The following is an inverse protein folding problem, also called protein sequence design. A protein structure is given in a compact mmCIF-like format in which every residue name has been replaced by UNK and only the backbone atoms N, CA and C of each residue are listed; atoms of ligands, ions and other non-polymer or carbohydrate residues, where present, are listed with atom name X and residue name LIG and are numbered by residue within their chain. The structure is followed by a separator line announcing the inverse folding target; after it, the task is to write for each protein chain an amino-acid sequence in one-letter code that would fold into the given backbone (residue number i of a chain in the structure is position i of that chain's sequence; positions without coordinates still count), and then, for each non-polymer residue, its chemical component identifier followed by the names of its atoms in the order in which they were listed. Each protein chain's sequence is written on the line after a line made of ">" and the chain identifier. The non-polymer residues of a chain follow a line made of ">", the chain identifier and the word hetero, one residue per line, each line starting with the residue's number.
data_IF_810793933169
#
_entry.id   IF_810793933169
#
_cell.length_a   1.000
_cell.length_b   1.000
_cell.length_c   1.000
_cell.angle_alpha   90.00
_cell.angle_beta   90.00
_cell.angle_gamma   90.00
#
_symmetry.space_group_name_H-M   'P 1'
#
loop_
_entity.id
_entity.type
_entity.pdbx_description
1 polymer ?
#
# COMPACT_ATOMS: atom_id res chain seq x y z
N UNK A 1 -34.34 -29.39 -14.05
CA UNK A 1 -34.97 -27.75 -13.61
C UNK A 1 -33.27 -27.12 -13.03
N UNK A 2 -32.85 -26.48 -14.19
CA UNK A 2 -31.40 -25.66 -13.53
C UNK A 2 -31.85 -24.19 -13.96
N UNK A 3 -32.16 -24.32 -12.28
CA UNK A 3 -32.24 -22.63 -11.75
C UNK A 3 -30.85 -21.66 -11.65
N UNK A 4 -30.12 -21.67 -12.84
CA UNK A 4 -29.66 -20.29 -12.94
C UNK A 4 -30.38 -19.18 -12.54
N UNK A 5 -29.88 -18.42 -11.10
CA UNK A 5 -30.58 -17.06 -10.39
C UNK A 5 -29.74 -16.66 -11.07
N UNK A 6 -30.41 -15.53 -12.36
CA UNK A 6 -29.47 -14.02 -12.89
C UNK A 6 -29.11 -13.40 -11.56
N UNK A 7 -28.06 -12.98 -11.99
CA UNK A 7 -27.80 -11.76 -10.47
C UNK A 7 -28.26 -10.70 -11.12
N UNK A 8 -29.18 -9.81 -9.54
CA UNK A 8 -29.84 -9.39 -9.68
C UNK A 8 -29.03 -7.89 -9.74
N UNK A 9 -29.93 -7.18 -10.94
CA UNK A 9 -28.90 -6.01 -11.46
C UNK A 9 -29.51 -5.08 -11.05
N UNK A 10 -28.70 -3.69 -10.86
CA UNK A 10 -30.36 -2.53 -10.76
C UNK A 10 -30.27 -1.99 -11.66
N UNK A 11 -32.03 -1.51 -11.89
CA UNK A 11 -32.39 -0.77 -12.39
C UNK A 11 -31.60 0.56 -12.67
N UNK A 12 -31.83 1.09 -13.98
CA UNK A 12 -31.00 2.70 -14.17
C UNK A 12 -31.69 3.54 -13.16
N UNK A 13 -33.26 3.03 -12.75
CA UNK A 13 -33.50 3.88 -11.61
C UNK A 13 -33.12 3.83 -10.27
N UNK A 14 -32.72 2.63 -9.94
CA UNK A 14 -31.70 2.15 -9.04
C UNK A 14 -30.11 2.31 -8.72
N UNK A 15 -29.89 2.82 -9.88
CA UNK A 15 -28.58 3.76 -10.19
C UNK A 15 -28.63 5.42 -9.95
N UNK A 16 -29.13 5.25 -10.40
CA UNK A 16 -29.81 6.69 -10.28
C UNK A 16 -30.01 6.88 -8.53
N UNK A 17 -30.47 6.19 -7.94
CA UNK A 17 -31.00 6.44 -6.60
C UNK A 17 -29.94 6.43 -5.76
N UNK A 18 -28.97 5.23 -5.80
CA UNK A 18 -27.79 4.88 -4.89
C UNK A 18 -27.07 5.71 -5.13
N UNK A 19 -26.85 6.57 -6.36
CA UNK A 19 -25.75 7.95 -6.67
C UNK A 19 -26.58 9.49 -5.81
N UNK A 20 -27.94 9.20 -5.87
CA UNK A 20 -28.47 10.24 -5.40
C UNK A 20 -28.15 10.06 -3.57
N UNK A 21 -28.80 8.85 -3.09
CA UNK A 21 -28.19 8.59 -1.42
C UNK A 21 -27.09 8.70 -1.08
N UNK A 22 -25.88 8.50 -2.32
CA UNK A 22 -24.45 8.83 -2.09
C UNK A 22 -24.33 10.09 -1.39
N UNK A 23 -24.96 11.08 -2.82
CA UNK A 23 -24.86 12.28 -2.07
C UNK A 23 -24.89 12.65 -0.90
N UNK A 24 -26.59 12.51 -0.58
CA UNK A 24 -27.05 13.11 0.95
C UNK A 24 -26.35 12.35 1.60
N UNK A 25 -25.70 11.19 1.58
CA UNK A 25 -24.68 10.95 3.13
C UNK A 25 -23.53 11.59 2.90
N UNK A 26 -23.07 11.93 1.60
CA UNK A 26 -21.98 12.91 1.77
C UNK A 26 -22.46 14.56 2.34
N UNK A 27 -23.38 14.71 2.38
CA UNK A 27 -23.64 15.94 2.91
C UNK A 27 -24.43 16.14 4.27
N UNK A 28 -24.63 14.93 4.68
CA UNK A 28 -24.64 14.88 6.03
C UNK A 28 -23.67 14.51 6.65
N UNK A 29 -22.75 14.08 6.37
CA UNK A 29 -21.55 13.90 6.59
C UNK A 29 -20.80 15.38 6.61
N UNK A 30 -20.75 15.86 6.08
CA UNK A 30 -20.39 17.16 5.74
C UNK A 30 -20.35 18.57 6.94
N UNK A 31 -22.09 17.93 6.84
CA UNK A 31 -22.83 19.33 7.94
C UNK A 31 -22.48 18.50 9.67
N UNK A 32 -22.21 17.45 9.37
CA UNK A 32 -21.62 16.90 10.93
C UNK A 32 -20.30 17.23 11.41
N UNK A 33 -18.93 17.32 10.39
CA UNK A 33 -18.04 17.42 10.19
C UNK A 33 -17.80 19.03 10.57
N UNK A 34 -19.18 20.01 9.85
CA UNK A 34 -18.77 21.49 10.18
C UNK A 34 -19.35 21.34 11.28
N UNK A 35 -20.03 21.18 11.93
CA UNK A 35 -20.67 21.31 13.25
C UNK A 35 -19.26 20.50 14.24
N UNK A 36 -18.43 19.50 13.86
CA UNK A 36 -17.58 18.67 14.98
C UNK A 36 -16.64 19.71 14.87
N UNK A 37 -16.04 20.70 13.66
CA UNK A 37 -14.87 21.38 13.73
C UNK A 37 -15.07 22.71 14.59
N UNK A 38 -16.42 23.11 14.55
CA UNK A 38 -16.80 24.39 15.22
C UNK A 38 -15.81 23.88 16.92
N UNK A 39 -15.52 23.06 17.59
CA UNK A 39 -15.35 22.48 19.27
C UNK A 39 -13.60 21.90 19.25
N UNK A 40 -12.73 22.65 18.12
CA UNK A 40 -11.61 22.68 18.21
C UNK A 40 -10.89 21.05 18.80
N UNK A 41 -11.28 20.48 17.49
CA UNK A 41 -10.73 18.90 18.08
C UNK A 41 -11.11 18.37 19.06
N UNK A 42 -11.46 18.95 19.76
CA UNK A 42 -11.90 18.08 21.78
C UNK A 42 -12.91 16.75 20.94
N UNK A 43 -14.04 16.78 20.07
CA UNK A 43 -14.54 15.53 19.26
C UNK A 43 -13.95 15.70 17.97
N UNK A 44 -14.97 14.46 17.47
CA UNK A 44 -14.43 13.96 16.43
C UNK A 44 -14.25 12.84 16.20
N UNK A 45 -14.77 11.98 14.64
CA UNK A 45 -13.80 10.82 14.27
C UNK A 45 -13.04 10.85 12.98
N UNK A 46 -11.98 10.04 12.95
CA UNK A 46 -11.16 10.28 11.77
C UNK A 46 -11.50 8.99 11.65
N UNK A 47 -11.74 8.39 9.90
CA UNK A 47 -11.37 6.67 9.54
C UNK A 47 -10.65 6.54 8.52
N UNK A 48 -9.37 6.06 8.55
CA UNK A 48 -8.56 5.32 8.17
C UNK A 48 -8.38 4.03 7.46
N UNK A 49 -8.00 3.94 6.22
CA UNK A 49 -7.68 2.19 5.41
C UNK A 49 -6.45 2.28 5.10
N UNK A 50 -5.98 0.83 4.75
CA UNK A 50 -5.16 0.54 4.28
C UNK A 50 -4.61 -0.66 4.18
N UNK A 51 -3.74 -0.90 2.85
CA UNK A 51 -3.78 -2.77 2.68
C UNK A 51 -2.79 -3.23 4.00
N UNK A 52 -2.98 -4.31 3.87
CA UNK A 52 -2.39 -5.25 4.94
C UNK A 52 -0.98 -4.48 5.47
N UNK A 53 -0.15 -4.54 4.47
CA UNK A 53 1.15 -3.59 4.24
C UNK A 53 1.45 -2.32 5.10
N UNK A 54 0.53 -1.87 4.66
CA UNK A 54 0.77 -0.51 5.38
C UNK A 54 -0.11 -0.15 6.57
N UNK A 55 -1.73 -0.75 7.16
CA UNK A 55 -2.07 -0.85 8.48
C UNK A 55 -0.93 -1.56 9.38
N UNK A 56 0.34 -2.33 8.96
CA UNK A 56 1.15 -3.11 9.61
C UNK A 56 2.23 -2.20 10.25
N UNK A 57 2.80 -1.64 9.33
CA UNK A 57 4.09 -0.47 8.91
C UNK A 57 4.05 0.87 8.55
N UNK A 58 3.10 1.08 8.20
CA UNK A 58 3.36 2.60 8.47
C UNK A 58 2.19 3.13 8.87
N UNK A 59 0.96 2.95 9.36
CA UNK A 59 -0.08 3.50 10.09
C UNK A 59 0.28 3.55 11.92
N UNK A 60 0.93 2.67 12.78
CA UNK A 60 1.22 2.79 13.73
C UNK A 60 2.10 3.81 14.04
N UNK A 61 3.15 4.40 13.66
CA UNK A 61 3.24 5.60 14.14
C UNK A 61 3.15 6.70 13.42
N UNK A 62 1.86 7.01 12.88
CA UNK A 62 0.96 8.47 12.57
C UNK A 62 -0.24 8.06 13.37
N UNK A 63 -0.27 7.27 13.56
CA UNK A 63 -1.94 6.72 14.71
C UNK A 63 -1.38 7.18 15.83
N UNK A 64 0.10 6.61 16.70
CA UNK A 64 0.29 7.19 17.95
C UNK A 64 0.51 8.65 18.05
N UNK A 65 1.03 9.25 17.12
CA UNK A 65 1.52 10.55 16.61
C UNK A 65 0.36 11.50 17.13
N UNK A 66 -0.72 10.94 16.02
CA UNK A 66 -1.79 11.84 16.16
C UNK A 66 -2.64 11.12 17.49
N UNK A 67 -3.09 10.44 17.73
CA UNK A 67 -3.59 9.71 19.15
C UNK A 67 -3.00 10.70 20.59
N UNK A 68 -1.61 11.21 20.49
CA UNK A 68 -1.38 11.93 21.22
C UNK A 68 -1.65 13.27 21.35
N UNK A 69 -1.55 13.78 20.09
CA UNK A 69 -1.81 15.51 19.63
C UNK A 69 -3.37 15.48 19.97
N UNK A 70 -4.38 14.61 19.38
CA UNK A 70 -5.54 14.81 19.72
C UNK A 70 -6.13 13.31 20.44
N UNK A 71 -5.89 13.58 21.69
CA UNK A 71 -6.98 12.39 22.36
C UNK A 71 -8.12 11.82 22.24
N UNK A 72 -9.50 13.23 22.10
CA UNK A 72 -10.66 12.94 21.93
C UNK A 72 -10.81 12.49 20.76
N UNK A 73 -9.96 12.51 19.29
CA UNK A 73 -10.65 12.37 18.19
C UNK A 73 -10.93 10.63 18.26
N UNK A 74 -12.13 10.07 17.99
CA UNK A 74 -12.01 8.85 17.60
C UNK A 74 -11.43 8.49 16.17
N UNK A 75 -10.01 7.76 16.68
CA UNK A 75 -9.78 7.33 15.13
C UNK A 75 -10.01 6.10 14.69
N UNK A 76 -10.46 5.30 13.95
CA UNK A 76 -10.27 3.96 13.59
C UNK A 76 -9.52 3.58 12.13
N UNK A 77 -8.95 2.62 12.31
CA UNK A 77 -8.42 1.85 11.27
C UNK A 77 -8.85 0.46 10.51
N UNK A 78 -9.28 0.78 9.39
CA UNK A 78 -9.67 -0.64 8.54
C UNK A 78 -8.33 -0.66 7.87
N UNK A 79 -8.56 -2.37 7.83
CA UNK A 79 -7.80 -3.23 6.77
C UNK A 79 -8.55 -3.91 5.93
N UNK A 80 -7.91 -3.88 4.61
CA UNK A 80 -8.55 -4.68 3.94
C UNK A 80 -7.89 -4.45 2.39
N UNK A 81 -8.72 -5.37 1.09
CA UNK A 81 -7.57 -4.93 0.45
C UNK A 81 -8.08 -4.12 -0.94
N UNK A 82 -7.26 -3.53 -1.97
CA UNK A 82 -7.44 -2.55 -2.51
C UNK A 82 -8.77 -1.82 -3.17
N UNK A 83 -9.54 -2.67 -3.48
CA UNK A 83 -11.02 -3.03 -4.21
C UNK A 83 -11.97 -2.36 -3.04
N UNK A 84 -11.96 -2.95 -1.88
CA UNK A 84 -12.50 -2.84 -0.62
C UNK A 84 -12.69 -1.56 -0.19
N UNK A 85 -11.06 -1.18 0.25
CA UNK A 85 -11.07 0.19 0.59
C UNK A 85 -11.28 1.25 -0.28
N UNK A 86 -11.06 1.25 -1.32
CA UNK A 86 -11.52 2.02 -2.29
C UNK A 86 -12.85 2.27 -2.14
N UNK A 87 -14.24 0.93 -2.38
CA UNK A 87 -15.44 1.01 -2.13
C UNK A 87 -15.76 1.70 -0.68
N UNK A 88 -15.06 1.74 0.12
CA UNK A 88 -15.39 2.05 1.58
C UNK A 88 -14.90 3.92 1.81
N UNK A 89 -14.03 4.07 0.41
CA UNK A 89 -13.74 5.65 0.55
C UNK A 89 -14.56 6.22 0.08
N UNK A 90 -14.94 5.22 -1.40
CA UNK A 90 -16.24 6.03 -2.23
C UNK A 90 -17.71 6.14 -1.23
N UNK A 91 -18.31 5.08 -0.53
CA UNK A 91 -19.00 5.43 0.70
C UNK A 91 -19.23 6.46 1.65
N UNK A 92 -17.55 7.22 2.10
CA UNK A 92 -17.35 7.96 2.60
C UNK A 92 -17.18 7.32 4.06
N UNK A 93 -17.16 5.97 4.21
CA UNK A 93 -17.30 5.64 5.45
C UNK A 93 -15.90 5.17 5.82
N UNK A 94 -14.95 5.42 4.98
CA UNK A 94 -13.37 6.03 5.18
C UNK A 94 -13.34 7.63 4.86
N UNK A 95 -12.25 8.32 5.69
CA UNK A 95 -12.04 9.38 4.91
C UNK A 95 -10.68 9.62 4.35
N UNK A 96 -9.52 8.63 4.70
CA UNK A 96 -8.60 8.25 3.87
C UNK A 96 -7.83 7.19 4.20
N UNK A 97 -7.24 6.76 2.73
CA UNK A 97 -6.66 5.75 2.72
C UNK A 97 -5.34 5.91 1.99
N UNK A 98 -4.30 4.96 2.72
CA UNK A 98 -3.23 5.09 2.29
C UNK A 98 -2.79 3.82 0.81
N UNK A 99 -2.56 3.54 -0.22
CA UNK A 99 -2.19 2.26 -1.16
C UNK A 99 -1.77 3.09 -2.06
N UNK A 100 -0.66 1.70 -2.81
CA UNK A 100 0.30 2.19 -3.91
C UNK A 100 -0.82 1.85 -5.26
N UNK A 101 -1.72 1.40 -5.05
CA UNK A 101 -2.50 1.30 -6.72
C UNK A 101 -3.19 2.66 -7.10
N UNK A 102 -3.71 2.76 -8.47
CA UNK A 102 -3.36 3.85 -9.04
C UNK A 102 -5.46 4.22 -9.52
N UNK A 103 -5.86 5.27 -8.32
CA UNK A 103 -7.13 5.04 -8.19
C UNK A 103 -7.54 6.73 -9.28
N UNK A 104 -8.94 6.35 -9.38
CA UNK A 104 -9.44 7.66 -10.48
C UNK A 104 -9.42 8.75 -10.04
N UNK A 105 -8.76 9.42 -10.88
CA UNK A 105 -8.24 10.90 -10.38
C UNK A 105 -9.60 11.93 -10.66
N UNK A 106 -10.86 11.34 -11.60
CA UNK A 106 -11.81 12.25 -11.23
C UNK A 106 -13.01 11.77 -10.19
N UNK A 107 -12.30 11.43 -9.54
CA UNK A 107 -13.16 10.94 -8.24
C UNK A 107 -11.97 10.90 -6.85
N UNK A 108 -11.09 10.62 -6.75
CA UNK A 108 -10.54 10.96 -5.62
C UNK A 108 -9.43 12.01 -5.82
N UNK A 109 -8.86 12.62 -5.06
CA UNK A 109 -7.57 13.56 -5.00
C UNK A 109 -6.25 12.40 -3.83
N UNK A 110 -4.97 12.72 -4.53
CA UNK A 110 -4.09 12.10 -3.94
C UNK A 110 -2.98 13.33 -3.34
N UNK A 111 -2.46 12.38 -2.19
CA UNK A 111 -0.57 12.81 -1.89
C UNK A 111 0.16 11.58 -2.05
N UNK A 112 1.28 12.31 -2.82
CA UNK A 112 2.51 11.52 -2.58
C UNK A 112 2.91 11.23 -1.37
N UNK A 113 2.78 10.30 -0.59
CA UNK A 113 3.36 9.83 0.41
C UNK A 113 4.71 9.95 0.77
N UNK A 114 5.08 7.77 -0.53
CA UNK A 114 6.82 8.10 -0.56
C UNK A 114 6.37 7.32 -1.92
N UNK A 115 7.86 6.73 -1.80
CA UNK A 115 8.34 6.17 -3.07
C UNK A 115 8.31 4.37 -1.90
N UNK A 116 8.28 3.66 -2.83
CA UNK A 116 8.56 2.27 -2.51
C UNK A 116 9.15 1.24 -3.68
N UNK A 117 10.03 0.42 -3.30
CA UNK A 117 10.55 -0.81 -4.20
C UNK A 117 10.71 -2.08 -4.00
N UNK A 118 10.60 -2.27 -4.90
CA UNK A 118 10.70 -4.08 -5.29
C UNK A 118 11.69 -4.34 -4.78
N UNK A 119 12.15 -5.16 -3.80
CA UNK A 119 13.25 -6.13 -3.93
C UNK A 119 13.48 -7.80 -4.15
N UNK A 120 14.31 -7.70 -4.70
CA UNK A 120 14.32 -9.92 -4.97
C UNK A 120 14.66 -9.94 -3.48
N UNK A 121 14.34 -10.76 -2.41
CA UNK A 121 14.32 -11.28 -1.34
C UNK A 121 15.30 -13.25 -1.50
N UNK A 122 16.34 -13.38 -1.15
CA UNK A 122 16.48 -14.65 -1.24
C UNK A 122 17.73 -15.28 -0.30
N UNK A 123 16.96 -16.62 0.09
CA UNK A 123 18.05 -17.05 1.17
C UNK A 123 19.07 -17.17 0.91
N UNK A 124 20.91 -17.02 2.25
CA UNK A 124 21.88 -17.13 1.57
C UNK A 124 22.09 -18.22 1.57
N UNK A 125 21.43 -19.56 1.86
CA UNK A 125 21.83 -20.78 1.75
C UNK A 125 21.82 -21.32 0.10
N UNK A 126 21.58 -19.98 -0.55
CA UNK A 126 21.45 -20.57 -2.13
C UNK A 126 22.83 -20.14 -2.96
N UNK A 127 22.56 -21.37 -3.62
CA UNK A 127 23.99 -21.15 -4.79
C UNK A 127 23.93 -19.79 -5.50
N UNK A 128 23.23 -19.41 -5.95
CA UNK A 128 22.71 -18.63 -7.02
C UNK A 128 23.41 -17.23 -6.51
N UNK A 129 23.48 -17.29 -4.76
CA UNK A 129 24.19 -15.82 -4.61
C UNK A 129 25.76 -15.96 -4.57
N UNK A 130 26.28 -17.02 -5.18
CA UNK A 130 27.87 -17.08 -5.72
C UNK A 130 28.01 -16.66 -6.52
N UNK A 131 27.05 -16.24 -7.84
CA UNK A 131 27.49 -15.95 -8.70
C UNK A 131 26.57 -14.10 -9.54
N UNK A 132 26.28 -13.90 -7.74
CA UNK A 132 25.26 -12.62 -7.54
C UNK A 132 26.27 -11.74 -6.60
N UNK A 133 27.68 -12.32 -6.14
CA UNK A 133 28.47 -11.43 -4.83
C UNK A 133 27.91 -10.04 -4.85
N UNK A 134 28.74 -9.28 -6.09
CA UNK A 134 28.34 -8.11 -6.62
C UNK A 134 27.40 -7.18 -6.50
N UNK A 135 26.02 -8.08 -6.10
CA UNK A 135 24.59 -6.96 -7.00
C UNK A 135 24.14 -7.13 -5.28
N UNK A 136 24.45 -8.02 -4.06
CA UNK A 136 24.15 -8.62 -2.63
C UNK A 136 23.91 -7.01 -1.77
N UNK A 137 23.10 -7.19 -1.38
CA UNK A 137 22.82 -5.94 -0.02
C UNK A 137 22.47 -6.74 1.13
N UNK A 138 22.76 -6.29 2.52
CA UNK A 138 21.91 -7.00 3.53
C UNK A 138 20.61 -6.02 3.89
N UNK A 139 19.78 -6.44 4.86
CA UNK A 139 18.68 -5.43 5.53
C UNK A 139 19.26 -3.92 6.06
N UNK A 140 20.46 -4.03 6.66
CA UNK A 140 21.02 -2.78 7.04
C UNK A 140 21.58 -2.01 5.94
N UNK A 141 21.54 -2.38 4.66
CA UNK A 141 21.82 -1.55 3.07
C UNK A 141 20.70 -0.87 3.01
N UNK A 142 19.49 -1.67 3.17
CA UNK A 142 18.24 -1.48 2.49
C UNK A 142 17.60 -0.41 3.70
N UNK A 143 18.14 -0.38 4.95
CA UNK A 143 17.43 0.82 5.61
C UNK A 143 18.22 1.81 5.64
N UNK A 144 19.25 1.77 5.43
CA UNK A 144 20.57 3.20 4.66
C UNK A 144 19.95 3.66 3.15
N UNK A 145 19.36 3.23 2.56
CA UNK A 145 18.66 3.23 0.92
C UNK A 145 19.80 3.09 0.30
N UNK A 146 20.69 2.45 0.43
CA UNK A 146 21.68 2.02 -0.33
C UNK A 146 21.13 1.24 -1.70
N UNK A 147 20.29 0.42 -1.70
CA UNK A 147 19.15 -0.07 -3.14
C UNK A 147 18.76 1.15 -4.00
N UNK A 148 18.60 2.43 -3.39
CA UNK A 148 17.85 3.67 -4.44
C UNK A 148 18.95 4.54 -4.90
N UNK A 149 20.14 4.05 -4.25
CA UNK A 149 21.32 4.75 -5.16
C UNK A 149 21.72 4.25 -6.66
N UNK A 150 21.47 5.18 -7.36
CA UNK A 150 21.56 4.69 -8.85
C UNK A 150 23.03 4.50 -9.81
N UNK A 151 24.41 4.50 -8.39
CA UNK A 151 25.58 3.87 -9.00
C UNK A 151 25.54 2.23 -8.54
N UNK A 152 24.58 2.07 -7.82
CA UNK A 152 24.64 0.59 -6.69
C UNK A 152 23.96 -0.16 -7.84
N UNK A 153 24.68 -1.28 -7.95
CA UNK A 153 24.31 -1.81 -9.57
C UNK A 153 22.92 -2.81 -9.01
N UNK A 154 21.72 -3.06 -9.96
CA UNK A 154 21.14 -4.17 -10.21
C UNK A 154 21.61 -4.80 -10.38
N UNK A 155 20.13 -6.51 -10.12
CA UNK A 155 20.93 -7.84 -10.90
C UNK A 155 19.99 -8.42 -11.77
N UNK A 156 20.84 -9.15 -12.60
CA UNK A 156 20.32 -9.26 -13.73
C UNK A 156 18.87 -10.76 -12.77
N UNK A 157 17.51 -11.02 -13.14
CA UNK A 157 16.88 -12.09 -12.70
C UNK A 157 16.83 -13.49 -12.97
N UNK A 158 17.76 -13.30 -14.31
CA UNK A 158 17.91 -14.26 -14.83
C UNK A 158 19.33 -15.54 -13.90
N UNK A 159 19.85 -14.98 -12.92
CA UNK A 159 20.87 -16.28 -12.08
C UNK A 159 19.78 -16.76 -11.53
N UNK A 160 18.89 -15.75 -10.76
CA UNK A 160 17.66 -17.22 -9.94
C UNK A 160 16.99 -17.96 -10.60
N UNK A 161 16.62 -17.61 -11.86
CA UNK A 161 15.83 -18.69 -12.32
C UNK A 161 15.47 -20.23 -12.48
N UNK A 162 16.65 -20.61 -11.86
CA UNK A 162 16.64 -22.44 -11.57
C UNK A 162 16.63 -22.39 -9.95
N UNK A 163 16.36 -21.31 -9.18
CA UNK A 163 15.46 -21.33 -7.89
C UNK A 163 14.30 -21.69 -7.47
N UNK A 164 13.67 -21.97 -6.28
CA UNK A 164 12.17 -21.84 -6.25
C UNK A 164 12.13 -20.89 -5.66
N UNK A 165 10.43 -20.35 -6.11
CA UNK A 165 10.18 -19.25 -5.67
C UNK A 165 8.88 -19.34 -4.75
N UNK A 166 8.75 -18.74 -4.00
CA UNK A 166 7.47 -18.23 -3.24
C UNK A 166 6.77 -17.31 -3.46
N UNK A 167 5.67 -17.09 -3.91
CA UNK A 167 5.02 -15.93 -5.14
C UNK A 167 3.49 -15.70 -4.65
N UNK A 168 3.46 -14.75 -4.52
CA UNK A 168 1.65 -13.72 -4.07
C UNK A 168 0.85 -14.15 -5.59
N UNK A 169 -0.21 -14.66 -4.96
CA UNK A 169 -1.54 -14.84 -6.35
C UNK A 169 -1.81 -13.53 -6.92
N UNK A 170 -2.44 -13.89 -8.22
CA UNK A 170 -3.29 -12.77 -8.93
C UNK A 170 -4.13 -12.15 -8.08
N UNK A 171 -3.74 -11.15 -9.14
CA UNK A 171 -4.90 -9.81 -8.20
C UNK A 171 -4.30 -9.30 -7.42
N UNK A 172 -3.13 -8.92 -7.18
CA UNK A 172 -2.05 -8.02 -6.21
C UNK A 172 -1.35 -7.62 -7.08
N UNK A 173 -1.34 -6.16 -6.80
CA UNK A 173 -0.21 -5.54 -7.17
C UNK A 173 0.92 -5.90 -7.29
N UNK A 174 1.78 -6.34 -6.23
CA UNK A 174 3.16 -6.88 -6.66
C UNK A 174 3.42 -7.87 -7.26
N UNK A 175 2.27 -8.72 -7.30
CA UNK A 175 2.24 -10.02 -8.78
C UNK A 175 2.07 -9.41 -9.76
N UNK A 176 1.31 -8.68 -10.45
CA UNK A 176 1.45 -7.68 -11.59
C UNK A 176 2.53 -7.46 -12.08
N UNK A 177 3.02 -6.35 -11.31
CA UNK A 177 4.18 -5.59 -11.32
C UNK A 177 5.28 -6.79 -11.55
N UNK A 178 5.73 -7.66 -10.79
CA UNK A 178 6.61 -9.15 -11.09
C UNK A 178 6.32 -9.58 -12.16
N UNK A 179 5.18 -10.45 -12.48
CA UNK A 179 4.62 -10.66 -13.48
C UNK A 179 5.52 -9.76 -15.20
N UNK A 180 5.12 -8.51 -15.06
CA UNK A 180 5.89 -7.81 -15.71
C UNK A 180 6.95 -7.50 -16.37
N UNK A 181 7.66 -7.86 -15.11
CA UNK A 181 9.36 -7.63 -14.60
C UNK A 181 9.88 -9.10 -15.64
N UNK A 182 9.22 -10.11 -15.22
CA UNK A 182 9.51 -11.15 -15.53
C UNK A 182 9.58 -11.31 -17.39
N UNK A 183 7.95 -10.78 -17.93
CA UNK A 183 7.77 -10.99 -18.78
C UNK A 183 8.33 -9.99 -19.72
N UNK A 184 9.39 -8.37 -19.42
CA UNK A 184 10.62 -7.89 -20.20
C UNK A 184 11.63 -8.72 -19.86
N UNK A 185 11.71 -9.16 -19.07
CA UNK A 185 12.81 -10.10 -19.12
C UNK A 185 13.06 -11.09 -19.71
N UNK A 186 12.21 -11.92 -19.78
CA UNK A 186 11.87 -13.11 -21.07
C UNK A 186 11.87 -14.84 -20.27
N UNK A 187 11.29 -14.69 -18.50
CA UNK A 187 11.99 -15.37 -17.27
C UNK A 187 10.60 -15.72 -17.03
N UNK A 188 10.56 -17.24 -17.00
CA UNK A 188 9.74 -18.17 -16.16
C UNK A 188 10.06 -18.79 -14.88
N UNK A 189 9.50 -18.35 -13.59
CA UNK A 189 10.01 -19.04 -12.48
C UNK A 189 9.10 -20.04 -12.17
N UNK A 190 9.81 -21.16 -11.37
CA UNK A 190 9.42 -22.09 -10.46
C UNK A 190 8.39 -21.76 -9.47
N UNK A 191 7.44 -21.65 -9.33
CA UNK A 191 7.03 -20.80 -8.16
C UNK A 191 6.30 -22.31 -7.60
N UNK A 192 6.90 -22.64 -5.67
CA UNK A 192 6.42 -23.53 -5.28
C UNK A 192 5.47 -23.28 -4.27
N UNK A 193 5.28 -22.15 -3.82
CA UNK A 193 3.78 -21.72 -3.44
C UNK A 193 3.51 -20.27 -3.74
N UNK A 194 2.32 -20.61 -3.72
CA UNK A 194 1.10 -19.12 -3.96
C UNK A 194 0.34 -18.35 -2.69
N UNK A 195 0.71 -17.61 -1.98
CA UNK A 195 0.10 -16.93 -1.32
C UNK A 195 -0.81 -15.74 -1.20
N UNK A 196 -1.66 -15.12 -0.09
CA UNK A 196 -2.07 -14.12 -0.81
C UNK A 196 -1.20 -12.50 0.21
N UNK A 197 -0.43 -12.76 1.19
CA UNK A 197 0.40 -12.11 1.70
C UNK A 197 1.45 -11.82 1.64
N UNK A 198 2.06 -10.87 1.34
CA UNK A 198 3.55 -10.19 0.88
C UNK A 198 4.49 -10.57 2.36
N UNK A 199 3.90 -9.95 3.36
CA UNK A 199 4.71 -10.65 4.71
C UNK A 199 4.61 -11.92 4.86
N UNK A 200 4.10 -13.10 4.24
CA UNK A 200 3.78 -14.39 4.47
C UNK A 200 5.20 -14.74 3.64
N UNK A 201 4.92 -14.46 2.34
CA UNK A 201 6.02 -14.70 1.36
C UNK A 201 7.55 -14.66 2.18
N UNK A 202 7.20 -13.80 2.81
CA UNK A 202 8.93 -13.02 3.01
C UNK A 202 8.89 -13.99 4.14
N UNK A 203 8.41 -14.20 4.72
CA UNK A 203 8.93 -15.40 6.24
C UNK A 203 8.94 -16.34 5.68
N UNK A 204 8.18 -17.37 4.47
CA UNK A 204 8.88 -18.00 4.11
C UNK A 204 10.19 -18.23 3.81
N UNK A 205 10.52 -17.22 3.05
CA UNK A 205 11.99 -17.08 2.36
C UNK A 205 12.57 -16.82 3.52
N UNK A 206 12.44 -16.48 4.95
CA UNK A 206 13.50 -16.89 6.09
C UNK A 206 14.01 -17.72 6.53
N UNK A 207 12.34 -19.07 6.25
CA UNK A 207 12.74 -20.38 6.34
C UNK A 207 13.40 -21.20 5.16
N UNK A 208 13.88 -20.36 4.12
CA UNK A 208 14.59 -21.12 3.02
C UNK A 208 13.64 -21.83 1.93
N UNK A 209 12.81 -22.01 2.14
CA UNK A 209 11.19 -22.59 1.39
C UNK A 209 11.23 -22.15 -0.30
N UNK A 210 12.04 -20.55 -0.66
CA UNK A 210 12.39 -19.92 -1.98
C UNK A 210 12.45 -18.60 -1.54
N UNK A 211 13.17 -18.31 -2.68
CA UNK A 211 13.48 -16.53 -3.03
C UNK A 211 11.89 -15.69 -3.17
N UNK A 212 11.45 -14.86 -2.79
CA UNK A 212 10.12 -13.80 -3.00
C UNK A 212 10.72 -12.06 -3.30
N UNK A 213 9.59 -11.59 -3.97
CA UNK A 213 9.78 -10.29 -4.14
C UNK A 213 9.50 -9.36 -3.00
N UNK A 214 9.72 -8.40 -2.36
CA UNK A 214 9.51 -7.83 -0.90
C UNK A 214 9.72 -6.50 -1.16
N UNK A 215 8.60 -5.58 -0.35
CA UNK A 215 8.98 -4.17 -0.41
C UNK A 215 9.79 -3.96 0.23
N UNK A 216 10.84 -2.54 -0.01
CA UNK A 216 11.97 -2.70 0.85
C UNK A 216 11.19 -1.74 2.12
N UNK A 217 9.81 -1.23 2.68
CA UNK A 217 8.92 -1.00 3.88
C UNK A 217 8.82 -2.19 4.45
N UNK A 218 9.15 -3.40 4.13
CA UNK A 218 9.00 -4.29 5.13
C UNK A 218 10.38 -4.69 5.13
N UNK A 219 11.59 -5.03 4.67
CA UNK A 219 12.71 -4.48 5.24
C UNK A 219 13.13 -3.85 6.06
N UNK A 220 12.65 -2.30 5.76
CA UNK A 220 13.10 -1.00 6.65
C UNK A 220 12.58 -1.33 8.19
N UNK A 221 11.31 -1.95 8.61
CA UNK A 221 10.28 -2.04 9.51
C UNK A 221 10.96 -3.64 10.17
N UNK A 222 11.29 -4.51 9.57
CA UNK A 222 11.58 -6.01 10.62
C UNK A 222 12.89 -5.67 10.99
N UNK A 223 13.49 -6.44 12.11
CA UNK A 223 14.24 -6.62 12.41
C UNK A 223 15.40 -7.20 11.06
N UNK A 224 16.32 -7.30 11.09
CA UNK A 224 17.88 -7.66 10.34
C UNK A 224 17.70 -9.12 10.75
N UNK A 225 17.94 -9.94 9.48
CA UNK A 225 17.77 -11.09 9.15
C UNK A 225 19.10 -11.19 8.17
N UNK A 226 20.11 -11.85 8.70
CA UNK A 226 21.36 -12.85 8.33
C UNK A 226 21.34 -13.51 7.18
N UNK A 227 19.90 -14.14 7.13
CA UNK A 227 19.91 -15.72 6.27
C UNK A 227 19.08 -15.19 4.97
N UNK A 228 18.95 -13.75 5.05
CA UNK A 228 18.66 -13.26 3.96
C UNK A 228 19.41 -12.02 3.25
N UNK A 229 19.63 -12.46 1.26
CA UNK A 229 20.61 -11.44 0.24
C UNK A 229 19.38 -10.65 -0.01
N UNK A 230 19.48 -9.57 -0.18
CA UNK A 230 18.74 -8.63 -1.02
C UNK A 230 19.27 -8.42 -2.35
N UNK A 231 18.04 -7.84 -3.39
CA UNK A 231 19.06 -7.73 -4.70
C UNK A 231 17.55 -6.42 -5.19
N UNK A 232 18.34 -5.35 -5.72
CA UNK A 232 18.26 -4.44 -6.66
C UNK A 232 17.76 -5.01 -7.95
N UNK A 233 16.28 -4.80 -8.16
CA UNK A 233 15.82 -4.79 -9.23
C UNK A 233 16.13 -3.38 -10.69
N UNK A 234 16.49 -3.85 -11.99
CA UNK A 234 16.47 -2.63 -12.69
C UNK A 234 15.13 -2.76 -13.70
N UNK A 235 14.14 -2.36 -13.40
CA UNK A 235 13.13 -2.63 -14.23
C UNK A 235 12.10 -1.04 -13.38
N UNK A 236 11.76 -0.44 -14.38
CA UNK A 236 10.46 0.70 -13.67
C UNK A 236 9.23 -0.09 -12.58
N UNK A 237 8.88 -0.91 -13.18
CA UNK A 237 8.01 -1.97 -11.86
C UNK A 237 8.18 -1.87 -10.62
N UNK A 238 9.35 -2.19 -10.42
CA UNK A 238 9.95 -1.87 -9.48
C UNK A 238 10.11 -1.07 -8.02
N UNK A 239 9.67 0.27 -8.98
CA UNK A 239 9.64 1.31 -8.56
C UNK A 239 8.11 1.96 -8.29
N UNK A 240 7.82 2.22 -7.19
CA UNK A 240 5.99 2.83 -7.36
C UNK A 240 6.29 3.83 -6.33
N UNK A 241 4.72 4.79 -6.67
CA UNK A 241 4.57 5.68 -5.82
C UNK A 241 3.49 4.92 -4.51
N UNK A 242 3.22 5.13 -3.38
CA UNK A 242 2.58 5.30 -2.60
C UNK A 242 1.39 6.96 -2.20
N UNK A 243 0.44 6.59 -2.05
CA UNK A 243 -0.29 7.46 -1.86
C UNK A 243 -1.24 7.70 -0.94
N UNK A 244 -1.79 8.83 -0.58
CA UNK A 244 -2.93 9.52 0.60
C UNK A 244 -4.01 9.63 -0.28
N UNK A 245 -4.92 9.42 -0.15
CA UNK A 245 -6.03 9.19 -0.83
C UNK A 245 -7.13 9.53 -0.22
N UNK A 246 -7.95 10.42 -0.71
CA UNK A 246 -9.67 11.07 -0.26
C UNK A 246 -10.37 11.50 -1.08
N UNK A 247 -11.37 11.54 -1.18
CA UNK A 247 -12.54 11.30 -1.81
C UNK A 247 -12.61 12.97 -2.66
N UNK A 248 -12.24 13.31 -3.92
CA UNK A 248 -12.68 14.66 -4.52
C UNK A 248 -13.76 15.46 -4.47
N UNK A 249 -13.96 16.97 -4.25
CA UNK A 249 -14.97 17.63 -3.87
C UNK A 249 -15.78 17.05 -2.01
N UNK A 250 -15.07 16.14 -1.15
CA UNK A 250 -15.51 16.34 -0.36
C UNK A 250 -14.75 17.36 0.77
N UNK A 251 -15.56 17.85 1.59
CA UNK A 251 -15.12 18.86 2.79
C UNK A 251 -13.96 17.66 3.58
N UNK A 252 -12.72 18.65 3.72
CA UNK A 252 -12.05 18.05 4.74
C UNK A 252 -12.05 18.53 5.71
N UNK A 253 -12.47 17.64 6.79
CA UNK A 253 -12.49 17.97 8.12
C UNK A 253 -10.93 18.47 8.74
N UNK A 254 -10.92 19.03 9.85
CA UNK A 254 -9.65 19.39 10.32
C UNK A 254 -8.85 17.95 10.70
N UNK A 255 -9.48 16.97 11.08
CA UNK A 255 -8.95 15.79 11.43
C UNK A 255 -8.03 14.85 10.66
N UNK A 256 -8.95 15.01 9.26
CA UNK A 256 -8.23 14.64 7.87
C UNK A 256 -7.55 15.78 7.43
N UNK A 257 -7.11 16.60 7.74
CA UNK A 257 -6.20 17.75 7.29
C UNK A 257 -4.95 17.68 8.52
N UNK A 258 -5.00 17.46 9.42
CA UNK A 258 -4.57 17.12 10.61
C UNK A 258 -3.20 16.13 10.68
N UNK A 259 -4.04 14.70 10.23
CA UNK A 259 -3.88 13.62 9.85
C UNK A 259 -2.66 13.48 8.30
N UNK A 260 -3.00 14.44 7.56
CA UNK A 260 -2.34 14.49 6.28
C UNK A 260 -0.67 14.78 6.48
N UNK A 261 -0.88 16.08 7.07
CA UNK A 261 0.08 17.12 7.62
C UNK A 261 0.96 15.75 8.87
N UNK A 262 0.22 15.49 9.51
CA UNK A 262 1.49 14.33 10.12
C UNK A 262 1.91 12.87 9.26
N UNK A 263 1.41 13.07 8.27
CA UNK A 263 1.75 11.77 7.56
C UNK A 263 2.71 11.66 6.25
N UNK A 264 2.23 13.40 5.83
CA UNK A 264 3.18 13.79 4.88
C UNK A 264 3.98 15.20 5.62
N UNK A 265 5.40 15.28 6.07
CA UNK A 265 5.73 16.72 6.42
C UNK A 265 6.13 17.44 5.72
N UNK A 266 5.89 18.45 5.42
CA UNK A 266 6.58 19.75 4.90
C UNK A 266 5.21 19.86 3.17
N UNK A 267 3.87 19.10 4.06
CA UNK A 267 2.58 19.55 2.69
C UNK A 267 1.92 20.87 3.00
N UNK A 268 2.30 21.79 4.39
CA UNK A 268 2.09 22.98 5.01
C UNK A 268 2.18 24.14 4.04
N UNK A 269 3.23 23.82 2.76
CA UNK A 269 3.56 24.89 2.02
C UNK A 269 2.03 24.96 0.74
N UNK A 270 1.11 23.85 1.03
CA UNK A 270 -0.23 23.91 0.00
C UNK A 270 -1.27 24.13 0.97
N UNK A 271 -1.27 24.80 2.29
CA UNK A 271 -2.44 24.75 3.17
C UNK A 271 -3.74 25.60 2.56
N UNK A 272 -3.49 26.51 1.78
CA UNK A 272 -4.61 27.24 1.10
C UNK A 272 -5.31 26.01 0.49
N UNK A 273 -5.33 25.04 -0.02
CA UNK A 273 -5.80 23.90 -0.92
C UNK A 273 -6.92 23.19 0.11
N UNK A 274 -6.96 23.49 1.53
CA UNK A 274 -7.36 22.58 2.54
C UNK A 274 -8.16 23.42 3.34
N UNK A 275 -8.48 25.16 3.14
CA UNK A 275 -9.20 25.78 3.53
C UNK A 275 -10.56 26.54 2.79
#
# INVERSE_FOLDING_TARGET
>A
MDGTASPIQLTECGKKYIKTAEKIMDLENEFAYYVGNLQELKTGRLSVGGTYLFSSFIFPPIIDKFRRAYPHVKLNLFEGHTPLLEQKLFAGELDIIIDNYLLDAGIYEKERFMEERLLLAVPSSFDSNRRAVKYQLKASDIKRCLHQNDTFPAVSLKKFKDEPFVMLRSHNDTRERVDAILGRAGIQLNYTLKLNQLLTTYHLTEYGMGASFVSDTVVKCLPENPDIIYYKIDDPEAVRDVYLYYKKNKYLTRSMIEFIKMAIPGIEKNSEKYV
#
